data_IF_878480131025
#
_entry.id   IF_878480131025
#
_cell.length_a   1.000
_cell.length_b   1.000
_cell.length_c   1.000
_cell.angle_alpha   90.00
_cell.angle_beta   90.00
_cell.angle_gamma   90.00
#
_symmetry.space_group_name_H-M   'P 1'
#
loop_
_entity.id
_entity.type
_entity.pdbx_description
1 polymer ?
#
# COMPACT_ATOMS: atom_id res chain seq x y z
N UNK A 1 12.95 17.95 -6.80
CA UNK A 1 11.17 17.82 -6.56
C UNK A 1 10.61 17.25 -7.84
N UNK A 2 10.03 16.16 -7.95
CA UNK A 2 9.55 15.36 -9.16
C UNK A 2 7.58 15.88 -8.64
N UNK A 3 7.26 16.77 -10.36
CA UNK A 3 5.90 16.70 -10.12
C UNK A 3 5.37 15.61 -11.03
N UNK A 4 4.37 14.72 -10.22
CA UNK A 4 3.67 13.17 -11.21
C UNK A 4 2.56 13.01 -10.30
N UNK A 5 1.45 13.23 -11.20
CA UNK A 5 0.37 12.32 -11.09
C UNK A 5 -0.20 10.88 -11.55
N UNK A 6 0.57 10.31 -12.03
CA UNK A 6 0.24 9.55 -12.75
C UNK A 6 -0.56 8.68 -12.66
N UNK A 7 -1.66 8.54 -13.49
CA UNK A 7 -2.75 7.47 -14.19
C UNK A 7 -2.37 6.65 -14.33
N UNK A 8 -3.08 5.35 -14.21
CA UNK A 8 -2.39 4.24 -15.03
C UNK A 8 -3.75 3.25 -15.10
N UNK A 9 -3.90 2.47 -15.82
CA UNK A 9 -4.68 1.28 -16.16
C UNK A 9 -4.57 0.39 -15.67
N UNK A 10 -5.20 -0.41 -14.83
CA UNK A 10 -5.04 -1.90 -13.92
C UNK A 10 -5.11 -2.64 -15.18
N UNK A 11 -4.23 -4.08 -14.75
CA UNK A 11 -4.71 -4.58 -15.56
C UNK A 11 -5.77 -5.84 -15.47
N UNK A 12 -6.27 -6.98 -15.82
CA UNK A 12 -7.06 -7.85 -15.61
C UNK A 12 -6.65 -8.24 -14.25
N UNK A 13 -7.51 -8.48 -13.00
CA UNK A 13 -7.18 -8.88 -11.74
C UNK A 13 -7.79 -10.54 -11.44
N UNK A 14 -8.46 -10.29 -11.99
CA UNK A 14 -9.78 -11.47 -12.52
C UNK A 14 -8.79 -12.79 -12.86
N UNK A 15 -9.13 -13.78 -12.48
CA UNK A 15 -8.52 -15.27 -12.60
C UNK A 15 -9.00 -15.74 -14.03
N UNK A 16 -8.81 -16.21 -15.02
CA UNK A 16 -8.82 -16.53 -16.03
C UNK A 16 -8.59 -18.09 -16.64
N UNK A 17 -9.55 -18.41 -17.61
CA UNK A 17 -9.19 -19.43 -17.91
C UNK A 17 -7.89 -19.17 -19.15
N UNK A 18 -6.76 -19.82 -19.09
CA UNK A 18 -5.99 -19.74 -20.51
C UNK A 18 -6.49 -19.46 -22.16
N UNK A 19 -7.69 -20.32 -22.33
CA UNK A 19 -8.19 -20.11 -23.50
C UNK A 19 -9.37 -19.18 -23.46
N UNK A 20 -9.37 -18.02 -22.75
CA UNK A 20 -10.09 -16.47 -22.93
C UNK A 20 -9.03 -15.67 -23.82
N UNK A 21 -8.02 -16.07 -23.45
CA UNK A 21 -6.91 -15.13 -24.64
C UNK A 21 -6.60 -15.93 -25.80
N UNK A 22 -6.47 -17.23 -25.67
CA UNK A 22 -6.00 -18.22 -27.06
C UNK A 22 -6.18 -19.47 -26.97
N UNK A 23 -7.03 -20.36 -27.72
CA UNK A 23 -7.50 -21.24 -27.56
C UNK A 23 -6.37 -22.57 -27.87
N UNK A 24 -5.47 -21.75 -28.86
CA UNK A 24 -4.70 -22.35 -29.67
C UNK A 24 -3.80 -22.73 -28.82
N UNK A 25 -3.19 -21.45 -27.79
CA UNK A 25 -2.15 -21.60 -26.73
C UNK A 25 -2.60 -22.63 -25.52
N UNK A 26 -3.79 -22.51 -24.69
CA UNK A 26 -4.41 -23.72 -23.92
C UNK A 26 -4.40 -24.95 -24.58
N UNK A 27 -4.39 -24.96 -25.89
CA UNK A 27 -4.30 -27.02 -26.71
C UNK A 27 -2.82 -27.13 -26.69
N UNK A 28 -2.18 -26.30 -26.74
CA UNK A 28 -0.80 -26.10 -26.81
C UNK A 28 -0.14 -26.55 -25.34
N UNK A 29 -0.54 -26.52 -24.11
CA UNK A 29 -0.19 -27.11 -22.96
C UNK A 29 -0.68 -28.49 -22.37
N UNK A 30 0.37 -28.65 -22.03
CA UNK A 30 0.41 -30.27 -21.38
C UNK A 30 -0.54 -30.81 -20.10
N UNK A 31 -1.66 -31.71 -20.27
CA UNK A 31 -2.15 -31.60 -19.63
C UNK A 31 -3.17 -30.82 -18.87
N UNK A 32 -3.74 -29.78 -20.23
CA UNK A 32 -4.48 -28.30 -19.94
C UNK A 32 -6.30 -29.36 -20.30
N UNK A 33 -7.17 -28.97 -19.27
CA UNK A 33 -8.24 -29.53 -19.66
C UNK A 33 -9.23 -28.21 -19.22
N UNK A 34 -10.14 -28.06 -20.39
CA UNK A 34 -10.88 -26.99 -20.13
C UNK A 34 -12.24 -26.81 -19.07
N UNK A 35 -12.48 -28.24 -19.56
CA UNK A 35 -13.70 -29.10 -18.63
C UNK A 35 -13.98 -28.66 -16.99
N UNK A 36 -12.32 -28.75 -16.46
CA UNK A 36 -12.25 -28.61 -15.49
C UNK A 36 -12.41 -26.92 -14.47
N UNK A 37 -12.84 -26.38 -15.28
CA UNK A 37 -12.34 -25.17 -14.61
C UNK A 37 -13.75 -24.23 -14.61
N UNK A 38 -15.25 -25.24 -15.31
CA UNK A 38 -16.63 -25.00 -15.28
C UNK A 38 -17.23 -25.70 -15.67
N UNK A 39 -18.28 -26.47 -14.20
CA UNK A 39 -19.12 -27.34 -14.49
C UNK A 39 -19.78 -27.36 -15.93
N UNK A 40 -19.53 -27.86 -16.89
CA UNK A 40 -20.21 -27.58 -18.25
C UNK A 40 -20.09 -26.64 -19.07
N UNK A 41 -19.19 -25.38 -18.60
CA UNK A 41 -18.75 -24.47 -19.46
C UNK A 41 -17.68 -25.09 -20.21
N UNK A 42 -17.70 -24.84 -21.71
CA UNK A 42 -16.72 -25.03 -22.81
C UNK A 42 -16.13 -23.58 -22.91
N UNK A 43 -15.08 -22.99 -23.02
CA UNK A 43 -14.66 -21.53 -24.37
C UNK A 43 -14.81 -21.82 -25.59
N UNK A 44 -16.14 -21.97 -26.02
CA UNK A 44 -16.28 -21.80 -27.97
C UNK A 44 -15.66 -20.84 -28.28
N UNK A 45 -15.53 -19.46 -27.75
CA UNK A 45 -14.76 -18.76 -28.23
C UNK A 45 -13.91 -17.89 -27.41
N UNK A 46 -12.72 -17.69 -27.56
CA UNK A 46 -11.50 -16.16 -27.23
C UNK A 46 -12.04 -15.21 -27.36
N UNK A 47 -11.78 -14.56 -26.24
CA UNK A 47 -11.99 -12.85 -25.95
C UNK A 47 -10.78 -12.28 -26.48
N UNK A 48 -9.40 -12.79 -27.01
CA UNK A 48 -8.58 -12.70 -27.70
C UNK A 48 -7.26 -11.85 -26.94
N UNK A 49 -6.26 -11.85 -26.74
CA UNK A 49 -5.07 -11.17 -26.38
C UNK A 49 -5.05 -10.44 -25.76
N UNK A 50 -5.79 -9.06 -26.04
CA UNK A 50 -6.15 -7.92 -25.80
C UNK A 50 -7.17 -7.73 -24.35
N UNK A 51 -7.83 -8.48 -24.59
CA UNK A 51 -8.78 -8.81 -23.59
C UNK A 51 -8.54 -8.33 -21.96
N UNK A 52 -9.21 -7.51 -21.48
CA UNK A 52 -8.89 -6.68 -20.43
C UNK A 52 -10.66 -6.68 -19.42
N UNK A 53 -10.45 -7.73 -18.54
CA UNK A 53 -12.01 -7.54 -18.06
C UNK A 53 -12.31 -6.44 -17.25
N UNK A 54 -11.27 -5.50 -16.85
CA UNK A 54 -11.89 -3.84 -16.46
C UNK A 54 -11.89 -2.65 -17.28
N UNK A 55 -12.03 -3.54 -18.63
CA UNK A 55 -12.56 -2.32 -19.52
C UNK A 55 -13.43 -3.10 -20.09
N UNK A 56 -14.41 -1.75 -20.51
CA UNK A 56 -15.92 -2.07 -20.93
C UNK A 56 -16.36 -0.71 -22.10
N UNK A 57 -17.17 -1.34 -22.87
CA UNK A 57 -17.37 -0.10 -23.66
C UNK A 57 -18.79 0.71 -22.50
N UNK A 58 -18.90 1.77 -22.78
CA UNK A 58 -20.09 2.69 -22.41
C UNK A 58 -20.48 3.73 -23.20
N UNK A 59 -21.85 4.16 -23.27
CA UNK A 59 -22.54 4.93 -24.33
C UNK A 59 -21.67 6.32 -24.12
N UNK A 60 -21.28 6.70 -25.67
CA UNK A 60 -20.85 8.35 -25.28
C UNK A 60 -21.51 9.29 -24.67
N UNK A 61 -23.07 9.36 -24.92
CA UNK A 61 -24.04 10.30 -24.59
C UNK A 61 -23.99 10.26 -23.02
N UNK A 62 -23.68 9.33 -22.11
CA UNK A 62 -23.46 9.37 -21.22
C UNK A 62 -22.45 10.48 -20.58
N UNK A 63 -23.18 11.29 -20.14
CA UNK A 63 -22.89 12.55 -18.99
C UNK A 63 -22.27 12.63 -17.84
N UNK A 64 -22.21 11.66 -16.97
CA UNK A 64 -22.33 11.41 -15.37
C UNK A 64 -20.53 11.78 -15.23
N UNK A 65 -20.48 12.33 -14.14
CA UNK A 65 -19.15 13.12 -13.49
C UNK A 65 -18.47 12.05 -13.29
N UNK A 66 -17.54 12.21 -12.70
CA UNK A 66 -16.28 11.12 -11.78
C UNK A 66 -15.75 12.39 -10.81
N UNK A 67 -15.71 12.05 -9.36
CA UNK A 67 -15.39 12.64 -8.28
C UNK A 67 -13.78 12.43 -8.19
N UNK A 68 -12.92 12.84 -7.89
CA UNK A 68 -11.40 12.67 -8.06
C UNK A 68 -11.18 14.05 -6.81
N UNK A 69 -9.97 13.44 -6.14
CA UNK A 69 -9.52 14.39 -4.84
C UNK A 69 -8.02 14.29 -4.88
N UNK A 70 -6.85 15.21 -5.78
CA UNK A 70 -6.12 15.88 -5.77
C UNK A 70 -5.93 17.04 -5.60
N UNK A 71 -4.91 17.46 -3.77
CA UNK A 71 -5.49 18.40 -3.45
C UNK A 71 -6.47 19.55 -3.79
N UNK A 72 -7.76 18.72 -3.63
CA UNK A 72 -8.81 19.07 -2.81
C UNK A 72 -9.53 19.02 -3.92
N UNK A 73 -10.97 18.68 -3.75
CA UNK A 73 -12.21 18.03 -4.36
C UNK A 73 -12.06 18.87 -5.74
N UNK A 74 -12.32 18.12 -6.90
CA UNK A 74 -13.09 17.94 -8.28
C UNK A 74 -13.69 17.10 -8.57
N UNK A 75 -14.70 17.52 -9.75
CA UNK A 75 -15.61 16.50 -10.19
C UNK A 75 -15.00 16.87 -12.02
N UNK A 76 -14.89 15.90 -12.40
CA UNK A 76 -14.07 15.82 -14.04
C UNK A 76 -15.20 15.08 -15.02
N UNK A 77 -14.79 15.22 -15.89
CA UNK A 77 -15.55 14.46 -16.84
C UNK A 77 -14.53 13.09 -16.86
N UNK A 78 -15.44 11.50 -17.83
CA UNK A 78 -14.27 10.31 -17.62
C UNK A 78 -13.32 10.98 -18.68
N UNK A 79 -12.07 9.74 -18.37
CA UNK A 79 -11.30 9.63 -18.95
C UNK A 79 -11.19 9.76 -20.69
N UNK A 80 -12.38 8.45 -21.06
CA UNK A 80 -12.34 8.10 -22.07
C UNK A 80 -14.08 8.08 -22.33
N UNK A 81 -15.09 8.82 -23.56
CA UNK A 81 -15.83 8.77 -23.64
C UNK A 81 -16.78 7.39 -24.07
N UNK A 82 -16.07 6.89 -24.55
CA UNK A 82 -16.86 5.34 -25.28
C UNK A 82 -16.12 4.02 -24.62
N UNK A 83 -15.34 4.41 -23.49
CA UNK A 83 -15.01 2.94 -22.66
C UNK A 83 -15.13 3.36 -21.00
N UNK A 84 -15.45 2.77 -20.26
CA UNK A 84 -15.22 2.69 -18.54
C UNK A 84 -14.23 1.83 -18.25
N UNK A 85 -12.87 1.74 -17.31
CA UNK A 85 -12.08 0.98 -16.72
C UNK A 85 -12.41 1.07 -15.18
N UNK A 86 -12.84 -0.10 -14.63
CA UNK A 86 -13.00 -0.36 -13.18
C UNK A 86 -11.70 -0.17 -12.43
N UNK A 87 -10.05 -0.50 -12.94
CA UNK A 87 -9.28 -0.43 -12.13
C UNK A 87 -8.46 0.69 -12.62
N UNK A 88 -8.29 2.22 -12.39
CA UNK A 88 -7.39 2.85 -12.31
C UNK A 88 -6.95 3.00 -10.89
N UNK A 89 -5.69 3.26 -11.19
CA UNK A 89 -4.74 4.06 -10.16
C UNK A 89 -3.70 5.34 -10.15
N UNK A 90 -3.91 6.63 -9.05
CA UNK A 90 -3.40 7.54 -8.83
C UNK A 90 -2.89 8.14 -8.18
N UNK A 91 -1.51 8.93 -7.93
CA UNK A 91 -1.18 9.03 -6.86
C UNK A 91 -0.17 10.13 -7.00
N UNK A 92 -0.08 11.15 -5.77
CA UNK A 92 0.78 12.44 -6.31
C UNK A 92 1.92 12.04 -4.76
N UNK A 93 3.16 11.98 -4.46
CA UNK A 93 3.88 11.42 -3.47
C UNK A 93 5.13 13.06 -3.60
N UNK A 94 4.60 14.05 -2.92
CA UNK A 94 6.02 15.27 -2.71
C UNK A 94 6.35 14.90 -1.88
N UNK A 95 7.98 15.34 -1.91
CA UNK A 95 8.84 15.48 -0.72
C UNK A 95 9.45 16.42 -0.92
N UNK A 96 9.48 17.68 0.41
CA UNK A 96 10.30 18.30 0.29
C UNK A 96 11.11 18.74 1.43
N UNK A 97 12.75 18.85 1.38
CA UNK A 97 14.15 18.81 2.61
C UNK A 97 14.39 19.74 2.51
N UNK A 98 14.25 20.59 3.60
CA UNK A 98 15.81 20.98 3.93
C UNK A 98 16.71 20.73 4.64
N UNK A 99 17.64 21.00 3.92
CA UNK A 99 19.21 20.34 4.63
C UNK A 99 20.24 21.30 5.07
N UNK A 100 20.48 21.36 5.82
CA UNK A 100 21.41 22.08 7.03
C UNK A 100 22.81 21.25 7.48
N UNK A 101 23.95 22.05 6.82
CA UNK A 101 25.50 21.80 7.47
C UNK A 101 25.96 22.55 7.66
N UNK A 102 26.49 22.38 8.89
CA UNK A 102 27.27 23.36 9.54
C UNK A 102 28.92 22.91 10.35
N UNK A 103 29.61 23.23 9.75
CA UNK A 103 31.47 23.13 10.20
C UNK A 103 31.01 23.67 11.67
N UNK A 104 31.42 22.69 12.65
CA UNK A 104 31.50 23.56 14.37
C UNK A 104 33.30 24.08 14.27
N UNK A 105 33.43 22.85 13.89
CA UNK A 105 34.98 22.99 14.02
C UNK A 105 35.89 21.86 12.69
N UNK A 106 37.03 21.87 12.61
CA UNK A 106 37.75 21.21 11.28
C UNK A 106 37.29 19.48 12.01
N UNK A 107 37.05 19.14 13.24
CA UNK A 107 37.00 18.18 13.62
C UNK A 107 35.61 17.46 13.56
N UNK A 108 34.45 18.40 13.53
CA UNK A 108 32.87 18.48 14.35
C UNK A 108 32.30 18.80 13.17
N UNK A 109 31.12 18.09 12.39
CA UNK A 109 29.83 18.53 11.83
C UNK A 109 29.02 18.30 12.10
N UNK A 110 27.87 19.15 12.11
CA UNK A 110 26.26 18.73 12.06
C UNK A 110 25.76 18.72 10.72
N UNK A 111 24.75 17.92 10.97
CA UNK A 111 24.22 17.59 9.49
C UNK A 111 22.81 17.54 9.81
N UNK A 112 21.81 18.48 9.37
CA UNK A 112 20.27 17.92 10.11
C UNK A 112 19.32 18.02 8.66
N UNK A 113 18.43 17.26 8.67
CA UNK A 113 17.61 17.15 8.04
C UNK A 113 16.09 17.31 7.93
N UNK A 114 15.31 18.77 7.55
CA UNK A 114 13.66 18.76 8.33
C UNK A 114 12.88 18.24 6.44
N UNK A 115 12.06 17.58 6.70
CA UNK A 115 11.58 17.04 5.82
C UNK A 115 10.23 16.95 5.57
N UNK A 116 9.23 17.56 4.48
CA UNK A 116 7.81 16.86 4.49
C UNK A 116 7.72 16.13 3.36
N UNK A 117 6.45 15.14 3.63
CA UNK A 117 6.66 14.57 2.71
C UNK A 117 5.04 14.00 2.74
N UNK A 118 4.35 14.90 1.36
CA UNK A 118 3.03 14.48 1.55
C UNK A 118 2.91 12.78 0.48
N UNK A 119 1.45 12.57 0.57
CA UNK A 119 0.74 11.52 -0.43
C UNK A 119 -0.82 12.16 -0.32
N UNK A 120 -1.26 11.74 -1.47
CA UNK A 120 -2.35 11.37 -1.89
C UNK A 120 -2.73 10.54 -3.26
N UNK A 121 -3.52 9.38 -3.39
CA UNK A 121 -3.55 8.89 -3.65
C UNK A 121 -4.83 7.80 -3.99
N UNK A 122 -5.07 6.66 -5.24
CA UNK A 122 -6.07 5.78 -4.58
C UNK A 122 -6.43 4.90 -5.87
N UNK A 123 -7.25 4.10 -5.82
CA UNK A 123 -7.71 2.99 -6.48
C UNK A 123 -9.09 2.77 -7.03
N UNK A 124 -9.38 2.22 -7.77
CA UNK A 124 -10.85 2.77 -8.20
C UNK A 124 -11.20 1.08 -8.50
N UNK A 125 -12.52 1.06 -8.12
CA UNK A 125 -13.35 -0.14 -8.30
C UNK A 125 -14.84 -0.05 -7.76
N UNK A 126 -15.31 -1.16 -8.18
CA UNK A 126 -16.84 -1.52 -8.33
C UNK A 126 -17.22 -1.26 -6.59
N UNK A 127 -18.30 -1.25 -6.07
CA UNK A 127 -19.07 -1.04 -5.17
C UNK A 127 -20.34 -1.52 -5.13
N UNK A 128 -21.13 -1.74 -4.22
CA UNK A 128 -22.52 -2.60 -4.57
C UNK A 128 -22.58 -3.37 -5.36
N UNK A 129 -23.88 -3.66 -6.43
CA UNK A 129 -24.02 -4.66 -7.06
C UNK A 129 -23.99 -3.81 -8.69
N UNK A 130 -23.04 -4.22 -9.00
CA UNK A 130 -23.25 -3.68 -10.70
C UNK A 130 -23.09 -4.65 -11.78
N UNK A 131 -23.78 -4.48 -12.86
CA UNK A 131 -24.25 -5.27 -13.75
C UNK A 131 -23.00 -5.77 -14.89
N UNK A 132 -23.14 -7.42 -15.29
CA UNK A 132 -22.20 -7.73 -16.11
C UNK A 132 -22.63 -8.45 -17.22
N UNK A 133 -22.28 -8.45 -18.23
CA UNK A 133 -22.13 -9.41 -19.27
C UNK A 133 -20.92 -10.38 -19.51
N UNK A 134 -21.55 -11.08 -20.47
CA UNK A 134 -20.60 -11.92 -21.39
C UNK A 134 -19.94 -11.06 -22.07
N UNK A 135 -17.85 -11.69 -22.16
CA UNK A 135 -17.47 -10.99 -23.06
C UNK A 135 -17.53 -11.11 -24.64
N UNK A 136 -17.59 -11.69 -24.70
CA UNK A 136 -18.14 -12.50 -26.08
C UNK A 136 -19.50 -12.48 -26.46
N UNK A 137 -20.28 -11.82 -27.31
CA UNK A 137 -21.85 -11.56 -27.81
C UNK A 137 -22.58 -12.91 -28.07
N UNK A 138 -23.30 -13.42 -26.71
CA UNK A 138 -24.57 -14.29 -27.21
C UNK A 138 -23.85 -15.88 -26.56
N UNK A 139 -22.76 -15.46 -26.09
CA UNK A 139 -22.05 -16.87 -25.07
C UNK A 139 -22.75 -16.19 -23.09
N UNK A 140 -22.44 -17.28 -23.05
CA UNK A 140 -22.77 -17.30 -21.47
C UNK A 140 -21.82 -17.15 -20.48
N UNK A 141 -21.95 -16.08 -19.69
CA UNK A 141 -21.24 -16.21 -18.32
C UNK A 141 -20.97 -16.92 -17.35
N UNK A 142 -20.14 -17.19 -16.72
CA UNK A 142 -20.32 -18.15 -15.47
C UNK A 142 -19.01 -17.48 -14.90
N UNK A 143 -18.69 -17.84 -13.64
CA UNK A 143 -17.83 -17.52 -12.57
C UNK A 143 -16.26 -17.54 -13.01
N UNK A 144 -16.03 -18.64 -14.07
CA UNK A 144 -15.09 -18.81 -14.76
C UNK A 144 -14.97 -18.93 -16.07
N UNK A 145 -15.60 -18.04 -16.76
CA UNK A 145 -15.95 -17.93 -18.44
C UNK A 145 -15.46 -16.33 -18.46
N UNK A 146 -15.38 -16.05 -19.23
CA UNK A 146 -15.13 -14.54 -19.86
C UNK A 146 -16.60 -13.56 -19.50
N UNK A 147 -16.15 -12.63 -18.83
CA UNK A 147 -17.14 -11.71 -18.51
C UNK A 147 -16.68 -9.93 -18.52
N UNK A 148 -17.45 -9.37 -18.74
CA UNK A 148 -16.85 -8.09 -19.07
C UNK A 148 -18.10 -6.97 -18.04
N UNK A 149 -17.85 -5.99 -17.65
CA UNK A 149 -18.61 -4.98 -17.17
C UNK A 149 -20.10 -4.40 -17.88
N UNK A 150 -21.07 -4.53 -17.94
CA UNK A 150 -22.52 -4.33 -18.12
C UNK A 150 -22.55 -2.52 -17.66
N UNK A 151 -21.90 -1.88 -18.14
CA UNK A 151 -22.08 0.05 -17.81
C UNK A 151 -23.35 0.78 -18.19
N UNK A 152 -23.42 -0.02 -19.39
CA UNK A 152 -24.82 0.75 -20.28
C UNK A 152 -26.05 0.17 -18.88
N UNK A 153 -26.43 -1.26 -19.04
CA UNK A 153 -27.31 -1.60 -18.23
C UNK A 153 -27.73 -1.00 -16.81
N UNK A 154 -26.06 -0.55 -16.17
CA UNK A 154 -26.00 -0.50 -14.80
C UNK A 154 -26.73 0.86 -14.78
N UNK A 155 -26.18 1.90 -16.06
CA UNK A 155 -26.65 3.70 -15.63
C UNK A 155 -28.45 3.21 -16.31
N UNK A 156 -28.87 2.25 -17.05
CA UNK A 156 -29.93 2.29 -17.08
C UNK A 156 -30.65 1.85 -16.08
N UNK A 157 -30.41 1.19 -15.39
CA UNK A 157 -31.29 0.97 -14.13
C UNK A 157 -30.96 1.75 -12.85
N UNK A 158 -29.90 2.27 -12.60
CA UNK A 158 -29.56 3.43 -11.72
C UNK A 158 -30.40 4.60 -11.99
N UNK A 159 -30.42 4.97 -13.20
CA UNK A 159 -31.46 6.08 -13.74
C UNK A 159 -33.06 6.14 -13.87
N UNK A 160 -33.19 4.86 -13.64
CA UNK A 160 -34.44 4.47 -13.34
C UNK A 160 -35.50 3.98 -12.04
N UNK A 161 -34.29 4.00 -11.40
CA UNK A 161 -34.56 3.53 -9.57
C UNK A 161 -34.94 4.02 -8.65
N UNK A 162 -36.36 4.94 -8.44
CA UNK A 162 -36.25 5.38 -7.14
C UNK A 162 -36.83 4.18 -6.31
N UNK A 163 -35.93 5.19 -4.97
CA UNK A 163 -36.43 4.33 -3.80
C UNK A 163 -37.06 5.43 -2.83
N UNK A 164 -38.40 5.17 -2.48
CA UNK A 164 -39.28 5.87 -1.72
C UNK A 164 -39.00 6.17 -0.39
N UNK A 165 -38.12 5.26 0.12
CA UNK A 165 -37.56 5.27 1.64
C UNK A 165 -36.58 6.05 1.71
N UNK A 166 -35.88 6.50 1.07
CA UNK A 166 -34.85 7.63 0.74
C UNK A 166 -35.58 8.83 -0.23
N UNK A 167 -35.77 8.54 -1.16
CA UNK A 167 -36.64 9.80 -2.07
C UNK A 167 -37.51 9.35 -3.07
N UNK A 168 -38.17 10.37 -3.14
CA UNK A 168 -39.64 10.03 -4.36
C UNK A 168 -39.35 11.05 -5.28
N UNK A 169 -38.05 11.61 -5.49
CA UNK A 169 -37.58 12.11 -6.52
C UNK A 169 -36.08 11.72 -7.20
N UNK A 170 -35.66 11.20 -6.31
CA UNK A 170 -34.33 11.14 -6.57
C UNK A 170 -33.37 9.36 -6.88
N UNK A 171 -32.93 9.17 -8.20
CA UNK A 171 -32.55 8.19 -8.80
C UNK A 171 -31.37 7.32 -7.47
N UNK A 172 -31.79 5.88 -6.84
CA UNK A 172 -31.12 5.69 -6.13
C UNK A 172 -29.74 4.47 -7.02
N UNK A 173 -29.09 4.43 -7.31
CA UNK A 173 -27.25 3.55 -7.25
C UNK A 173 -27.56 2.50 -7.05
N UNK A 174 -27.69 1.19 -7.44
CA UNK A 174 -27.09 0.02 -6.97
C UNK A 174 -25.63 -0.66 -6.82
N UNK A 175 -25.72 -0.04 -7.75
CA UNK A 175 -23.66 0.01 -7.97
C UNK A 175 -23.01 1.00 -8.68
N UNK A 176 -22.03 0.95 -7.77
CA UNK A 176 -21.10 2.46 -8.27
C UNK A 176 -19.88 2.41 -8.86
N UNK A 177 -18.94 3.25 -8.84
CA UNK A 177 -17.17 3.33 -8.72
C UNK A 177 -17.18 4.17 -7.19
N UNK A 178 -15.87 3.69 -7.02
CA UNK A 178 -15.43 4.21 -5.29
C UNK A 178 -13.82 3.88 -5.77
N UNK A 179 -13.45 5.25 -5.13
CA UNK A 179 -12.13 5.26 -4.81
C UNK A 179 -11.70 4.60 -3.19
N UNK A 180 -10.98 3.72 -4.09
CA UNK A 180 -10.20 3.23 -2.20
C UNK A 180 -9.08 4.72 -1.85
N UNK A 181 -9.13 5.54 -1.13
CA UNK A 181 -7.70 6.52 -0.91
C UNK A 181 -7.14 6.17 0.31
N UNK A 182 -5.67 6.67 -0.12
CA UNK A 182 -4.57 6.83 0.96
C UNK A 182 -3.76 8.33 0.84
N UNK A 183 -4.69 8.94 1.49
CA UNK A 183 -3.69 10.64 1.91
C UNK A 183 -3.00 10.01 3.11
N UNK A 184 -1.64 10.71 3.17
CA UNK A 184 -0.47 10.69 4.03
C UNK A 184 0.07 12.17 4.31
N UNK A 185 0.43 12.72 5.69
CA UNK A 185 1.23 13.70 5.38
C UNK A 185 2.21 13.44 7.00
N UNK A 186 3.56 13.38 6.19
CA UNK A 186 4.84 13.35 7.05
C UNK A 186 5.35 14.57 7.37
N UNK A 187 6.00 14.70 8.45
CA UNK A 187 7.04 15.49 8.87
C UNK A 187 8.07 15.39 9.84
N UNK A 188 9.73 15.24 9.63
CA UNK A 188 10.44 14.96 10.34
C UNK A 188 11.26 15.39 10.45
N UNK A 189 12.79 15.29 11.59
CA UNK A 189 13.70 15.89 11.62
C UNK A 189 15.02 14.79 11.61
N UNK A 190 16.17 14.69 10.82
CA UNK A 190 16.55 13.56 11.04
C UNK A 190 18.60 14.89 11.76
N UNK A 191 18.91 14.63 12.62
CA UNK A 191 20.23 15.27 13.20
C UNK A 191 21.02 14.16 13.56
N UNK A 192 22.35 14.55 12.64
CA UNK A 192 23.44 13.64 13.25
C UNK A 192 24.27 14.65 13.58
N UNK A 193 25.32 14.44 14.33
CA UNK A 193 26.84 14.83 14.73
C UNK A 193 27.97 13.78 14.23
N UNK A 194 29.21 14.43 13.77
CA UNK A 194 30.60 13.55 13.26
C UNK A 194 31.47 14.12 14.07
N UNK A 195 32.01 13.65 14.61
CA UNK A 195 33.22 14.07 15.26
C UNK A 195 34.23 13.28 15.01
N UNK A 196 35.38 13.62 14.48
CA UNK A 196 36.75 13.19 14.80
C UNK A 196 37.55 13.39 15.74
N UNK A 197 37.78 12.19 16.47
CA UNK A 197 38.56 12.19 18.04
C UNK A 197 40.00 11.98 17.44
N UNK A 198 40.18 11.11 16.88
CA UNK A 198 42.01 11.66 16.38
C UNK A 198 42.07 10.64 14.96
N UNK A 199 43.10 10.56 13.84
CA UNK A 199 43.26 10.05 12.89
C UNK A 199 42.88 8.29 12.70
N UNK A 200 42.31 8.04 13.58
CA UNK A 200 41.85 6.15 13.21
C UNK A 200 40.55 6.18 14.35
N UNK A 201 39.80 7.37 13.94
CA UNK A 201 38.69 6.75 15.34
C UNK A 201 37.61 8.04 15.25
N UNK A 202 36.62 7.70 14.45
CA UNK A 202 35.65 8.57 14.01
C UNK A 202 34.43 8.32 14.93
N UNK A 203 33.19 9.10 15.43
CA UNK A 203 32.33 9.05 16.02
C UNK A 203 30.88 9.61 15.51
N UNK A 204 30.22 9.01 15.70
CA UNK A 204 28.59 9.77 15.13
C UNK A 204 27.41 9.54 16.32
N UNK A 205 27.13 10.25 16.35
CA UNK A 205 25.92 10.30 17.19
C UNK A 205 24.57 11.36 16.69
N UNK A 206 23.34 10.75 16.49
CA UNK A 206 22.03 11.08 15.66
C UNK A 206 20.69 10.90 16.54
N UNK A 207 19.57 11.50 15.90
CA UNK A 207 18.41 11.55 16.60
C UNK A 207 17.54 11.54 15.37
N UNK A 208 16.33 10.76 15.02
CA UNK A 208 15.44 11.06 14.01
C UNK A 208 14.15 10.66 14.84
N UNK A 209 12.89 12.20 14.61
CA UNK A 209 12.06 12.16 15.18
C UNK A 209 10.99 12.30 13.76
N UNK A 210 9.89 11.80 13.84
CA UNK A 210 9.11 11.75 12.66
C UNK A 210 7.69 11.31 13.43
N UNK A 211 6.10 12.22 12.49
CA UNK A 211 5.38 12.17 12.97
C UNK A 211 4.62 11.87 11.35
N UNK A 212 3.74 11.19 11.69
CA UNK A 212 2.67 10.71 10.31
C UNK A 212 1.25 10.37 10.63
N UNK A 213 0.51 10.99 9.86
CA UNK A 213 -0.84 11.19 10.08
C UNK A 213 -1.48 10.49 8.30
N UNK A 214 -2.08 9.22 8.56
CA UNK A 214 -2.39 8.54 7.25
C UNK A 214 -4.50 8.14 7.57
N UNK A 215 -4.70 8.91 6.23
CA UNK A 215 -6.33 8.90 6.09
C UNK A 215 -6.47 7.66 5.11
N UNK A 216 -7.30 6.68 5.53
CA UNK A 216 -7.50 5.45 4.92
C UNK A 216 -8.92 5.47 4.59
N UNK A 217 -9.84 5.55 3.36
CA UNK A 217 -11.71 5.30 2.78
C UNK A 217 -11.22 5.16 1.68
N UNK A 218 -12.91 4.79 1.34
CA UNK A 218 -13.80 4.88 0.26
C UNK A 218 -14.28 6.34 -0.11
N UNK A 219 -14.25 6.66 -1.29
CA UNK A 219 -15.07 7.62 -1.56
C UNK A 219 -15.94 7.21 -2.76
N UNK A 220 -17.12 7.50 -3.04
CA UNK A 220 -17.72 7.71 -4.36
C UNK A 220 -17.41 8.44 -4.95
N UNK A 221 -17.20 7.62 -6.50
CA UNK A 221 -16.22 8.08 -7.49
C UNK A 221 -17.24 8.20 -8.68
N UNK A 222 -18.28 7.57 -9.09
CA UNK A 222 -18.89 7.92 -10.39
C UNK A 222 -20.41 6.76 -9.87
N UNK A 223 -21.48 7.78 -9.58
CA UNK A 223 -22.97 7.26 -9.49
C UNK A 223 -23.98 6.21 -10.46
N UNK A 224 -22.75 6.22 -11.96
CA UNK A 224 -23.51 5.65 -12.63
C UNK A 224 -24.77 5.84 -13.25
N UNK A 225 -25.21 6.48 -13.17
CA UNK A 225 -26.70 7.22 -13.67
C UNK A 225 -27.60 7.16 -12.88
N UNK A 226 -27.68 7.06 -11.87
CA UNK A 226 -28.06 7.45 -10.23
C UNK A 226 -28.25 9.02 -9.43
N UNK A 227 -28.65 9.60 -8.50
CA UNK A 227 -28.44 10.74 -8.36
C UNK A 227 -27.43 10.41 -6.67
N UNK A 228 -28.12 9.42 -5.98
CA UNK A 228 -27.16 9.16 -4.74
C UNK A 228 -27.13 7.52 -4.52
N UNK A 229 -26.00 7.17 -3.57
CA UNK A 229 -26.18 5.40 -3.13
C UNK A 229 -26.28 5.78 -1.71
N UNK A 230 -26.68 4.39 -1.00
CA UNK A 230 -26.95 4.27 0.46
C UNK A 230 -25.80 3.46 1.00
N UNK A 231 -24.91 3.96 1.79
CA UNK A 231 -24.34 3.37 2.41
C UNK A 231 -24.60 2.19 3.58
N UNK A 232 -24.33 1.56 4.22
CA UNK A 232 -25.03 1.17 5.58
C UNK A 232 -23.87 1.07 6.40
N UNK A 233 -22.08 1.21 6.13
CA UNK A 233 -21.18 0.82 6.69
C UNK A 233 -20.61 2.07 7.71
N UNK A 234 -21.49 2.97 8.01
CA UNK A 234 -21.36 4.17 9.00
C UNK A 234 -22.51 4.22 10.03
N UNK A 235 -22.25 3.66 11.24
CA UNK A 235 -23.12 3.42 12.39
C UNK A 235 -23.72 4.32 13.13
N UNK A 236 -23.31 5.64 12.70
CA UNK A 236 -23.82 6.98 12.54
C UNK A 236 -25.37 6.72 12.27
N UNK A 237 -25.47 6.09 11.33
CA UNK A 237 -26.49 6.41 10.12
C UNK A 237 -27.49 4.37 10.17
N UNK A 238 -28.29 4.16 10.98
CA UNK A 238 -28.77 3.35 11.26
C UNK A 238 -29.97 3.00 10.58
N UNK A 239 -30.47 3.65 9.48
CA UNK A 239 -31.01 3.26 8.34
C UNK A 239 -30.41 3.66 6.88
N UNK A 240 -29.41 3.92 7.07
CA UNK A 240 -28.24 4.10 6.13
C UNK A 240 -28.45 5.44 5.60
N UNK A 241 -27.16 5.48 4.68
CA UNK A 241 -26.33 6.86 4.75
C UNK A 241 -27.08 7.32 2.82
N UNK A 242 -27.59 8.13 2.81
CA UNK A 242 -27.42 9.06 2.01
C UNK A 242 -26.19 9.56 1.08
N UNK A 243 -25.28 9.57 0.65
CA UNK A 243 -24.18 9.50 0.00
C UNK A 243 -23.92 9.84 -1.82
N UNK A 244 -23.31 10.89 -1.74
CA UNK A 244 -23.26 11.57 -3.39
C UNK A 244 -21.82 11.58 -3.87
N UNK A 245 -21.52 12.40 -4.76
CA UNK A 245 -20.05 11.98 -5.43
C UNK A 245 -19.03 12.62 -4.08
N UNK A 246 -17.98 12.08 -3.98
CA UNK A 246 -17.21 12.18 -3.48
C UNK A 246 -17.15 12.31 -1.79
N UNK A 247 -18.60 11.61 -1.25
CA UNK A 247 -19.10 11.59 0.47
C UNK A 247 -18.40 10.00 0.07
N UNK A 248 -17.64 9.68 1.93
CA UNK A 248 -16.76 8.76 1.94
C UNK A 248 -18.46 7.20 2.16
N UNK A 249 -18.14 5.90 2.25
CA UNK A 249 -18.42 5.18 2.31
C UNK A 249 -17.52 3.86 2.70
N UNK A 250 -18.01 3.01 2.92
CA UNK A 250 -17.16 1.38 3.48
C UNK A 250 -16.42 1.47 4.76
N UNK A 251 -16.15 2.19 5.04
CA UNK A 251 -14.35 2.69 5.99
C UNK A 251 -14.47 4.23 5.88
N UNK A 252 -14.01 4.78 6.22
CA UNK A 252 -13.18 6.19 7.03
C UNK A 252 -12.26 5.88 8.44
N UNK A 253 -10.63 5.86 7.99
CA UNK A 253 -10.29 6.01 9.21
C UNK A 253 -8.91 7.02 9.01
N UNK A 254 -8.42 7.25 10.30
CA UNK A 254 -7.12 8.17 10.56
C UNK A 254 -6.39 7.22 11.71
N UNK A 255 -4.65 6.96 11.15
CA UNK A 255 -3.73 6.56 11.79
C UNK A 255 -3.06 7.58 11.92
N UNK A 256 -2.19 7.52 13.30
CA UNK A 256 -1.11 8.66 13.31
C UNK A 256 0.21 7.83 14.14
N UNK A 257 0.82 7.56 13.59
CA UNK A 257 2.27 7.14 13.47
C UNK A 257 3.22 8.23 14.26
N UNK A 258 3.90 7.84 15.54
CA UNK A 258 4.80 8.55 15.85
C UNK A 258 6.07 8.12 16.67
N UNK A 259 7.18 8.59 16.12
CA UNK A 259 8.56 8.20 15.79
C UNK A 259 9.46 9.05 16.31
N UNK A 260 10.39 8.53 17.54
CA UNK A 260 11.30 8.54 18.35
C UNK A 260 12.73 7.81 17.79
N UNK A 261 14.22 8.11 17.69
CA UNK A 261 14.96 7.26 17.90
C UNK A 261 16.50 8.07 18.20
N UNK A 262 17.04 7.49 18.63
CA UNK A 262 18.48 7.83 18.94
C UNK A 262 19.53 6.49 18.34
N UNK A 263 20.87 7.22 17.88
CA UNK A 263 21.76 6.28 17.96
C UNK A 263 23.01 6.62 18.74
N UNK A 264 23.93 5.87 18.81
CA UNK A 264 26.00 6.15 18.70
C UNK A 264 26.60 4.66 17.70
N UNK A 265 27.16 5.70 16.63
CA UNK A 265 28.04 4.68 15.84
C UNK A 265 29.92 5.30 16.02
N UNK A 266 30.71 4.05 16.50
CA UNK A 266 31.99 4.42 16.24
C UNK A 266 32.60 4.15 15.17
N UNK A 267 33.62 4.61 14.16
CA UNK A 267 34.33 4.15 13.09
C UNK A 267 35.89 3.79 13.96
N UNK A 268 36.71 2.91 13.50
CA UNK A 268 38.10 2.59 14.04
C UNK A 268 38.36 2.23 12.47
N UNK A 269 39.24 3.20 12.20
CA UNK A 269 40.23 2.59 10.74
C UNK A 269 42.05 2.65 10.91
N UNK A 270 42.51 1.69 10.48
CA UNK A 270 43.65 1.62 10.47
C UNK A 270 44.37 1.25 8.99
N UNK A 271 45.78 1.34 8.50
CA UNK A 271 46.27 0.50 7.01
C UNK A 271 45.24 -0.53 6.86
N UNK A 272 45.19 -1.82 8.36
CA UNK A 272 44.92 -3.00 7.74
C UNK A 272 43.32 -3.14 8.55
N UNK A 273 42.73 -2.45 9.46
CA UNK A 273 41.88 -2.80 9.86
C UNK A 273 40.89 -1.42 10.17
N UNK A 274 39.54 -2.15 9.52
CA UNK A 274 38.08 -1.68 9.62
C UNK A 274 37.27 -1.85 10.40
N UNK A 275 36.91 -0.92 12.06
CA UNK A 275 35.73 -1.79 12.53
C UNK A 275 34.84 -0.64 12.65
N UNK A 276 33.69 -0.95 12.74
CA UNK A 276 32.61 -0.54 13.44
C UNK A 276 31.50 -1.08 13.95
N UNK A 277 31.16 0.07 15.33
CA UNK A 277 29.90 -0.41 16.08
C UNK A 277 29.23 0.56 16.17
N UNK A 278 27.59 0.15 16.23
CA UNK A 278 26.34 0.95 16.37
C UNK A 278 25.69 0.87 17.30
N UNK A 279 24.82 1.60 18.25
CA UNK A 279 23.51 0.75 19.07
C UNK A 279 22.72 2.21 18.54
N UNK A 280 21.73 1.75 18.99
CA UNK A 280 20.46 2.42 18.52
C UNK A 280 19.53 1.93 19.21
N UNK A 281 18.06 3.13 19.34
CA UNK A 281 17.53 2.45 20.59
C UNK A 281 16.00 3.50 19.67
N UNK A 282 14.76 3.42 19.85
CA UNK A 282 13.44 4.20 19.27
C UNK A 282 12.18 3.74 19.96
N UNK A 283 11.33 4.95 20.14
CA UNK A 283 10.08 4.67 20.49
C UNK A 283 8.83 4.92 18.96
N UNK A 284 7.92 4.04 19.00
CA UNK A 284 7.50 4.35 17.96
C UNK A 284 5.82 4.16 19.50
N UNK A 285 4.94 5.20 18.71
CA UNK A 285 3.49 5.10 19.44
C UNK A 285 2.28 5.28 17.95
N UNK A 286 1.74 4.34 18.07
CA UNK A 286 0.23 4.34 16.92
C UNK A 286 -0.47 4.67 17.35
N UNK A 287 -2.02 5.16 16.58
CA UNK A 287 -3.11 6.09 17.30
C UNK A 287 -4.32 5.76 15.84
N UNK A 288 -4.96 5.67 16.52
CA UNK A 288 -6.24 5.17 15.47
C UNK A 288 -7.27 5.83 15.63
N UNK A 289 -7.66 6.16 14.94
CA UNK A 289 -9.67 6.84 14.99
C UNK A 289 -10.57 6.47 13.67
N UNK A 290 -11.74 5.70 13.74
CA UNK A 290 -12.31 5.06 13.34
C UNK A 290 -13.83 5.96 12.63
N UNK A 291 -14.05 6.85 12.22
CA UNK A 291 -15.31 8.04 11.57
C UNK A 291 -16.36 7.37 11.58
N UNK A 292 -16.66 5.65 11.39
CA UNK A 292 -17.62 5.33 11.18
C UNK A 292 -18.59 4.76 12.15
N UNK A 293 -17.81 4.81 13.36
CA UNK A 293 -18.20 4.50 14.67
C UNK A 293 -18.88 5.55 15.48
N UNK A 294 -20.22 5.13 16.21
CA UNK A 294 -21.02 6.17 16.84
C UNK A 294 -19.83 6.96 17.83
N UNK A 295 -18.89 6.36 18.27
CA UNK A 295 -18.24 6.56 19.97
C UNK A 295 -16.94 7.63 18.42
N UNK A 296 -16.65 7.23 17.83
CA UNK A 296 -15.67 8.35 16.82
C UNK A 296 -14.42 8.86 18.20
N UNK A 297 -13.91 7.81 18.96
CA UNK A 297 -12.84 8.06 19.94
C UNK A 297 -11.43 7.75 19.06
N UNK A 298 -10.42 8.81 19.61
CA UNK A 298 -9.00 8.26 18.71
C UNK A 298 -8.74 7.78 19.93
N UNK A 299 -8.27 6.08 19.33
CA UNK A 299 -7.46 5.04 20.09
C UNK A 299 -6.00 5.25 20.28
N UNK A 300 -5.24 5.00 21.77
CA UNK A 300 -4.01 5.60 21.27
C UNK A 300 -3.74 4.55 21.81
N UNK A 301 -2.39 3.16 21.38
CA UNK A 301 -1.76 2.44 21.92
C UNK A 301 -0.46 2.92 22.93
N UNK A 302 0.09 2.09 24.23
CA UNK A 302 1.16 2.61 24.54
C UNK A 302 2.68 2.59 23.59
N UNK A 303 3.41 3.53 23.65
CA UNK A 303 4.64 3.33 23.09
C UNK A 303 5.68 2.42 23.09
N UNK A 304 6.07 2.00 21.65
CA UNK A 304 6.76 0.34 22.00
C UNK A 304 8.11 0.80 21.73
N UNK A 305 9.13 0.13 22.77
CA UNK A 305 10.41 0.49 22.35
C UNK A 305 11.04 -0.36 21.58
N UNK A 306 11.52 0.00 20.83
CA UNK A 306 12.64 -1.25 20.24
C UNK A 306 14.06 -0.57 20.26
N UNK A 307 15.51 -1.61 19.98
CA UNK A 307 16.97 -1.26 20.15
C UNK A 307 17.33 -2.30 18.91
N UNK A 308 18.47 -1.85 18.68
CA UNK A 308 19.20 -2.25 17.36
C UNK A 308 20.76 -2.50 18.18
N UNK A 309 21.93 -3.40 17.85
CA UNK A 309 22.80 -3.44 17.94
C UNK A 309 24.03 -3.99 16.91
N UNK A 310 24.35 -3.43 15.95
CA UNK A 310 25.48 -3.51 14.65
C UNK A 310 26.99 -3.06 14.71
N UNK A 311 27.54 -4.56 14.62
CA UNK A 311 29.26 -4.39 14.18
C UNK A 311 29.27 -5.21 13.02
N UNK A 312 30.80 -4.78 12.76
CA UNK A 312 31.94 -5.46 11.86
C UNK A 312 32.91 -5.15 11.91
N UNK A 313 33.75 -5.93 11.11
CA UNK A 313 35.51 -6.11 11.29
C UNK A 313 35.58 -6.46 9.67
N UNK A 314 36.44 -5.48 8.92
CA UNK A 314 37.30 -5.56 8.24
C UNK A 314 38.95 -5.77 8.05
N UNK A 315 39.33 -6.99 7.42
CA UNK A 315 40.46 -6.98 7.91
C UNK A 315 41.54 -7.34 6.68
N UNK A 316 42.38 -6.26 6.50
CA UNK A 316 43.00 -6.31 5.22
C UNK A 316 44.24 -7.34 4.84
N UNK A 317 44.05 -8.56 4.27
CA UNK A 317 45.56 -9.35 4.49
C UNK A 317 46.30 -9.23 3.62
N UNK A 318 45.89 -8.46 2.36
CA UNK A 318 46.99 -7.94 1.55
C UNK A 318 46.63 -6.73 0.72
N UNK A 319 47.26 -5.66 0.11
CA UNK A 319 46.92 -4.57 -0.90
C UNK A 319 46.00 -5.06 -1.60
N UNK A 320 45.54 -6.18 -2.24
CA UNK A 320 44.29 -6.95 -2.95
C UNK A 320 43.32 -7.85 -2.09
N UNK A 321 43.69 -8.32 -0.81
CA UNK A 321 42.83 -9.02 -0.32
C UNK A 321 42.17 -8.87 0.81
N UNK A 322 41.04 -8.70 1.18
CA UNK A 322 40.52 -8.59 2.61
C UNK A 322 39.00 -8.86 3.01
N UNK A 323 39.40 -10.22 4.19
CA UNK A 323 38.13 -10.80 4.51
C UNK A 323 37.62 -9.84 5.44
N UNK A 324 35.93 -10.15 5.55
CA UNK A 324 35.07 -9.06 6.61
C UNK A 324 34.12 -9.90 7.05
N UNK A 325 33.73 -9.75 8.53
CA UNK A 325 32.52 -10.24 9.33
C UNK A 325 31.76 -9.27 9.82
N UNK A 326 30.36 -9.32 9.59
CA UNK A 326 29.80 -8.33 10.08
C UNK A 326 28.55 -9.30 10.79
N UNK A 327 27.84 -8.61 12.02
CA UNK A 327 26.38 -9.12 12.74
C UNK A 327 25.77 -7.72 13.33
N UNK A 328 24.75 -8.19 13.52
CA UNK A 328 23.59 -7.38 14.21
C UNK A 328 22.23 -7.95 14.68
N UNK A 329 21.75 -7.28 15.64
CA UNK A 329 21.04 -7.77 16.38
C UNK A 329 19.60 -6.30 15.85
N UNK A 330 18.32 -6.76 15.78
CA UNK A 330 17.72 -5.87 15.43
C UNK A 330 16.30 -6.12 15.94
N UNK A 331 15.55 -5.48 17.03
CA UNK A 331 14.25 -5.09 16.98
C UNK A 331 13.48 -4.54 15.91
N UNK A 332 12.67 -4.82 15.75
CA UNK A 332 11.50 -3.78 14.92
C UNK A 332 9.93 -3.86 15.28
N UNK A 333 9.30 -3.12 15.94
CA UNK A 333 8.02 -2.81 16.32
C UNK A 333 6.82 -3.36 15.41
N UNK A 334 6.02 -4.41 15.70
CA UNK A 334 5.03 -4.77 15.43
C UNK A 334 4.42 -3.59 14.05
N UNK A 335 3.72 -3.75 12.82
CA UNK A 335 3.28 -2.67 12.56
C UNK A 335 2.00 -2.73 13.39
N UNK A 336 0.99 -1.39 12.55
CA UNK A 336 -0.21 -0.69 13.22
C UNK A 336 -1.23 -1.95 13.39
N UNK A 337 -1.52 -2.17 12.47
CA UNK A 337 -3.01 -3.64 12.15
C UNK A 337 -2.49 -4.30 13.73
N UNK A 338 -1.01 -5.02 13.94
CA UNK A 338 -1.05 -5.75 14.89
C UNK A 338 -0.93 -5.55 16.01
N UNK A 339 -1.17 -4.04 16.53
CA UNK A 339 -1.23 -2.77 17.96
C UNK A 339 -2.85 -2.77 17.65
N UNK A 340 -3.25 -1.89 17.38
CA UNK A 340 -4.71 -1.81 17.00
C UNK A 340 -5.30 -2.87 16.06
N UNK A 341 -5.97 -3.26 16.45
CA UNK A 341 -7.34 -3.83 15.52
C UNK A 341 -8.23 -3.22 15.16
N UNK A 342 -8.59 -3.83 13.82
CA UNK A 342 -9.80 -2.18 13.20
C UNK A 342 -11.09 -2.37 13.87
N UNK A 343 -11.25 -3.35 14.87
CA UNK A 343 -12.18 -3.14 15.81
C UNK A 343 -12.03 -1.93 17.29
N UNK A 344 -10.76 -1.66 17.23
CA UNK A 344 -10.50 -0.54 18.33
C UNK A 344 -9.71 -1.37 19.20
N UNK A 345 -9.59 -2.37 18.99
CA UNK A 345 -8.92 -3.17 20.18
C UNK A 345 -7.67 -3.00 20.42
N UNK A 346 -7.02 -2.84 21.28
CA UNK A 346 -5.48 -2.92 21.58
C UNK A 346 -4.95 -4.08 21.90
N UNK A 347 -3.70 -4.41 21.21
CA UNK A 347 -3.04 -5.70 21.73
C UNK A 347 -2.35 -5.15 23.23
N UNK A 348 -2.97 -6.18 24.26
CA UNK A 348 -2.00 -6.40 25.79
C UNK A 348 -0.57 -5.52 25.46
N UNK A 349 0.14 -6.82 24.65
CA UNK A 349 1.52 -7.01 24.43
C UNK A 349 2.19 -7.27 23.39
N UNK A 350 2.66 -6.04 22.06
CA UNK A 350 2.77 -6.72 20.96
C UNK A 350 4.18 -7.04 21.30
N UNK A 351 4.49 -8.21 20.39
CA UNK A 351 5.76 -8.61 20.23
C UNK A 351 6.53 -8.10 19.48
N UNK A 352 7.93 -7.14 19.30
CA UNK A 352 8.77 -6.69 18.66
C UNK A 352 9.61 -7.88 17.92
N UNK A 353 9.27 -7.91 16.33
CA UNK A 353 9.90 -8.71 15.54
C UNK A 353 11.94 -8.31 15.86
N UNK A 354 12.59 -9.80 15.53
CA UNK A 354 13.37 -10.14 16.36
C UNK A 354 14.55 -10.08 15.14
N UNK A 355 15.96 -9.89 14.79
CA UNK A 355 16.53 -10.02 13.63
C UNK A 355 18.23 -10.24 14.69
N UNK A 356 18.34 -11.17 14.05
CA UNK A 356 20.02 -11.98 14.45
C UNK A 356 20.53 -11.83 12.92
N UNK A 357 21.40 -10.98 12.18
CA UNK A 357 22.18 -11.46 11.14
C UNK A 357 23.44 -11.52 11.06
N UNK A 358 24.20 -12.50 10.69
CA UNK A 358 25.66 -12.72 10.45
C UNK A 358 26.10 -13.13 8.78
N UNK A 359 26.84 -12.36 8.97
CA UNK A 359 27.68 -12.18 7.59
C UNK A 359 29.12 -12.49 7.64
N UNK A 360 29.96 -12.97 6.82
CA UNK A 360 31.01 -13.30 6.51
C UNK A 360 31.67 -13.45 5.41
N UNK A 361 32.64 -12.70 4.47
CA UNK A 361 32.86 -12.75 3.34
C UNK A 361 34.69 -12.34 2.99
N UNK A 362 34.89 -12.67 1.66
CA UNK A 362 35.71 -12.11 1.37
C UNK A 362 35.77 -11.16 -0.06
N UNK A 363 36.79 -9.97 -0.08
CA UNK A 363 37.25 -9.33 -1.11
C UNK A 363 38.37 -9.34 -1.75
N UNK A 364 38.17 -9.64 -2.86
CA UNK A 364 39.86 -9.44 -3.48
C UNK A 364 39.69 -8.48 -4.82
N UNK A 365 40.76 -7.65 -4.94
CA UNK A 365 40.50 -6.60 -6.02
C UNK A 365 42.53 -6.46 -6.22
N UNK A 366 42.29 -6.45 -7.71
CA UNK A 366 43.21 -5.64 -8.36
C UNK A 366 42.81 -4.67 -9.53
N UNK A 367 43.58 -4.19 -10.35
CA UNK A 367 43.42 -3.06 -11.42
C UNK A 367 42.42 -3.32 -12.60
N UNK A 368 42.68 -5.07 -12.61
CA UNK A 368 41.80 -5.77 -13.61
C UNK A 368 40.42 -6.68 -13.57
N UNK A 369 40.81 -6.77 -11.83
CA UNK A 369 39.74 -7.89 -11.23
C UNK A 369 39.10 -7.85 -10.12
N UNK A 370 37.74 -7.34 -9.84
CA UNK A 370 36.91 -7.40 -8.35
C UNK A 370 36.01 -8.56 -8.10
N UNK A 371 36.71 -9.45 -7.12
CA UNK A 371 35.61 -10.19 -6.90
C UNK A 371 35.63 -9.96 -5.33
N UNK A 372 33.73 -10.37 -5.20
CA UNK A 372 33.43 -10.26 -3.56
C UNK A 372 32.38 -11.44 -3.61
N UNK A 373 33.05 -12.19 -2.60
CA UNK A 373 32.07 -13.55 -1.86
C UNK A 373 31.59 -13.44 -0.89
N UNK A 374 30.23 -13.92 -0.42
CA UNK A 374 30.14 -13.43 0.86
C UNK A 374 29.03 -14.47 1.19
N UNK A 375 28.65 -14.83 2.81
CA UNK A 375 27.83 -16.44 3.08
C UNK A 375 27.28 -15.19 4.23
N UNK A 376 25.81 -15.54 4.14
CA UNK A 376 25.16 -15.04 5.64
C UNK A 376 23.81 -15.97 5.79
N UNK A 377 23.50 -15.75 6.86
CA UNK A 377 22.45 -16.38 7.83
C UNK A 377 21.75 -15.04 8.62
N UNK A 378 20.24 -15.04 8.14
CA UNK A 378 19.76 -14.47 9.10
C UNK A 378 18.64 -14.94 10.24
N UNK A 379 18.40 -14.97 11.56
CA UNK A 379 17.50 -15.97 12.14
C UNK A 379 16.15 -14.61 12.28
N UNK A 380 15.31 -15.15 11.68
CA UNK A 380 14.42 -14.28 12.08
C UNK A 380 12.98 -14.33 13.08
N UNK A 381 12.64 -14.12 14.14
CA UNK A 381 11.94 -14.48 15.13
C UNK A 381 10.70 -13.34 15.61
N UNK A 382 9.52 -14.00 15.82
CA UNK A 382 8.83 -13.30 16.76
C UNK A 382 7.64 -12.80 15.94
N UNK A 383 7.71 -13.61 14.16
CA UNK A 383 7.04 -12.71 12.48
C UNK A 383 5.71 -12.44 13.60
N UNK A 384 4.83 -11.34 12.95
CA UNK A 384 3.38 -11.24 13.03
C UNK A 384 3.16 -11.87 11.99
N UNK A 385 2.01 -12.86 12.01
CA UNK A 385 1.61 -13.69 11.04
C UNK A 385 -0.19 -13.49 10.73
N UNK A 386 -1.06 -12.82 10.29
CA UNK A 386 -2.45 -12.95 10.51
C UNK A 386 -2.89 -13.76 9.28
N UNK A 387 -3.39 -14.93 10.22
CA UNK A 387 -4.34 -15.44 9.66
C UNK A 387 -5.80 -16.05 9.83
N UNK A 388 -6.53 -15.42 8.75
CA UNK A 388 -8.05 -15.41 8.74
C UNK A 388 -8.32 -16.83 8.26
N UNK A 389 -9.06 -17.91 9.43
CA UNK A 389 -9.52 -18.67 9.57
C UNK A 389 -11.09 -18.88 9.57
N UNK A 390 -11.80 -18.95 8.43
CA UNK A 390 -13.08 -18.84 8.43
C UNK A 390 -13.92 -20.36 9.72
N UNK A 391 -14.13 -20.48 10.16
CA UNK A 391 -15.44 -21.31 11.06
C UNK A 391 -16.39 -21.77 11.10
N UNK A 392 -16.72 -21.47 9.75
CA UNK A 392 -18.04 -22.29 8.94
C UNK A 392 -19.34 -22.16 9.49
N UNK A 393 -19.22 -21.50 10.49
CA UNK A 393 -20.52 -21.00 11.13
C UNK A 393 -21.52 -20.18 10.01
N UNK A 394 -22.19 -20.54 9.30
CA UNK A 394 -23.48 -19.82 8.34
C UNK A 394 -24.25 -19.23 9.52
N UNK A 395 -24.16 -17.34 9.47
CA UNK A 395 -25.53 -16.79 9.95
C UNK A 395 -26.52 -17.73 9.34
N UNK A 396 -27.39 -18.32 10.35
CA UNK A 396 -28.68 -18.66 10.14
C UNK A 396 -29.26 -17.33 10.85
N UNK A 397 -30.13 -16.65 9.49
CA UNK A 397 -31.04 -15.75 10.15
C UNK A 397 -31.03 -14.80 8.76
#
# INVERSE_FOLDING_TARGET
YAIGAPQRHGQNLYKQNIATYSQELAGSIDGYNDSAYAEGAKFETEAGRLFNQNVAPIDPSYTGKQYWYMYGARTTNRFNSNFLNERENYFHKPLVNLNHFLELNDKTRLSSILYWSGGSGGGTGTYGSVSRKPAVEGERWYASSPWTWDWNAEIAQNSDNIDENFSTTENRSTGILRNSINRQNTIGVISKVNHIVNDNLELQAGIDWRTAEIEHAREVRDLLGGDYYVDYADDNFEDGKVVRLGDEIAYHNTTTVDWIGGFLQGNYTTDKLNLYGMGGISSIEYSYQDHFTIENEKIVADPISTYQVKGGALYNVSDDMGVFFNTGYVQKAPIMDNVIYYDGTVASDPDNEKFLHNEFGLNYGTPKLGVRVSAYNTDWQDRNLTKSVSTGQGSSG
#
